data_IF_313000613172
#
_entry.id   IF_313000613172
#
_cell.length_a   1.000
_cell.length_b   1.000
_cell.length_c   1.000
_cell.angle_alpha   90.00
_cell.angle_beta   90.00
_cell.angle_gamma   90.00
#
_symmetry.space_group_name_H-M   'P 1'
#
loop_
_entity.id
_entity.type
_entity.pdbx_description
1 polymer ?
#
# COMPACT_ATOMS: atom_id res chain seq x y z
N UNK A 1 7.19 -4.32 11.26
CA UNK A 1 6.38 -4.61 9.46
C UNK A 1 5.51 -3.83 9.55
N UNK A 2 4.37 -3.81 10.13
CA UNK A 2 2.78 -2.34 9.55
C UNK A 2 3.41 -1.08 9.95
N UNK A 3 4.00 -0.67 10.39
CA UNK A 3 4.90 0.53 10.34
C UNK A 3 6.13 1.06 9.32
N UNK A 4 6.16 -0.02 9.20
CA UNK A 4 7.85 -0.40 7.51
C UNK A 4 6.49 -0.16 6.20
N UNK A 5 5.91 -0.86 6.64
CA UNK A 5 5.30 -1.37 5.17
C UNK A 5 4.50 0.25 4.94
N UNK A 6 4.15 0.86 6.03
CA UNK A 6 3.12 2.31 6.32
C UNK A 6 4.09 2.92 5.34
N UNK A 7 4.93 2.98 6.18
CA UNK A 7 6.36 4.22 5.44
C UNK A 7 6.70 4.01 3.94
N UNK A 8 6.83 2.44 3.80
CA UNK A 8 7.26 2.37 2.21
C UNK A 8 6.09 2.86 1.40
N UNK A 9 4.58 2.95 1.69
CA UNK A 9 3.17 3.41 1.13
C UNK A 9 3.74 4.70 0.79
N UNK A 10 4.06 5.39 2.09
CA UNK A 10 3.75 6.71 2.18
C UNK A 10 5.16 7.60 1.13
N UNK A 11 6.33 6.81 1.52
CA UNK A 11 7.61 7.21 0.76
C UNK A 11 7.20 6.97 -0.87
N UNK A 12 6.76 5.68 -0.97
CA UNK A 12 5.71 5.46 -2.57
C UNK A 12 5.47 6.59 -3.27
N UNK A 13 4.24 7.02 -2.49
CA UNK A 13 3.33 8.44 -3.05
C UNK A 13 4.02 9.41 -2.58
N UNK A 14 4.68 9.76 -2.14
CA UNK A 14 6.11 11.17 -2.25
C UNK A 14 6.40 10.97 -3.55
N UNK A 15 7.30 10.04 -3.72
CA UNK A 15 8.09 9.68 -4.74
C UNK A 15 7.16 9.90 -6.57
N UNK A 16 5.50 9.54 -6.14
CA UNK A 16 4.71 9.67 -6.88
C UNK A 16 4.18 11.28 -6.77
N UNK A 17 4.55 12.27 -6.25
CA UNK A 17 4.15 13.38 -6.36
C UNK A 17 2.74 14.02 -5.64
N UNK A 18 2.47 12.74 -4.91
CA UNK A 18 1.23 12.61 -3.85
C UNK A 18 1.41 13.87 -2.79
N UNK A 19 0.79 14.46 -2.27
CA UNK A 19 0.77 15.22 -0.59
C UNK A 19 0.82 13.67 0.65
N UNK A 20 1.90 13.85 0.89
CA UNK A 20 1.97 12.98 1.57
C UNK A 20 1.78 13.39 3.46
N UNK A 21 1.78 14.99 3.59
CA UNK A 21 2.22 15.49 4.88
C UNK A 21 1.09 15.22 5.79
N UNK A 22 0.07 14.95 5.24
CA UNK A 22 -1.08 14.99 6.55
C UNK A 22 -1.03 13.60 6.30
N UNK A 23 -1.22 12.67 5.68
CA UNK A 23 -0.97 11.00 5.29
C UNK A 23 -0.94 10.10 6.91
N UNK A 24 -1.85 9.21 7.01
CA UNK A 24 -1.78 8.61 8.47
C UNK A 24 -2.07 7.51 7.89
N UNK A 25 -2.37 6.53 8.69
CA UNK A 25 -2.56 5.07 8.40
C UNK A 25 -4.02 5.02 8.37
N UNK A 26 -4.90 5.75 8.57
CA UNK A 26 -6.20 5.72 8.80
C UNK A 26 -6.93 6.21 6.89
N UNK A 27 -5.70 6.87 6.62
CA UNK A 27 -6.26 7.52 5.26
C UNK A 27 -6.36 6.77 4.54
N UNK A 28 -7.68 6.49 3.74
CA UNK A 28 -8.18 6.11 2.93
C UNK A 28 -7.36 6.35 1.10
N UNK A 29 -6.90 5.33 0.57
CA UNK A 29 -6.42 5.45 -0.80
C UNK A 29 -7.06 5.59 -1.75
N UNK A 30 -8.55 5.58 -1.59
CA UNK A 30 -9.09 5.59 -3.34
C UNK A 30 -9.66 7.28 -3.20
N UNK A 31 -10.91 7.93 -3.83
CA UNK A 31 -11.31 9.24 -4.20
C UNK A 31 -11.67 9.59 -2.64
N UNK A 32 -11.92 9.31 -1.30
CA UNK A 32 -12.35 9.60 -0.77
C UNK A 32 -10.91 10.28 0.54
N UNK A 33 -10.07 9.96 0.21
CA UNK A 33 -8.71 10.34 0.90
C UNK A 33 -7.41 10.85 0.00
N UNK A 34 -6.55 9.79 -0.56
CA UNK A 34 -5.57 9.77 -1.47
C UNK A 34 -6.08 10.39 -2.83
N UNK A 35 -6.98 10.16 -3.31
CA UNK A 35 -7.30 9.97 -4.57
C UNK A 35 -6.35 9.16 -5.69
N UNK A 36 -6.38 8.39 -4.80
CA UNK A 36 -4.92 7.31 -6.24
C UNK A 36 -5.98 6.56 -7.22
N UNK A 37 -5.88 6.79 -8.60
CA UNK A 37 -5.69 6.61 -9.41
C UNK A 37 -5.49 5.02 -9.50
N UNK A 38 -5.73 4.28 -10.62
CA UNK A 38 -5.58 2.72 -10.35
C UNK A 38 -3.87 2.72 -11.51
N UNK A 39 -3.19 3.73 -11.94
CA UNK A 39 -2.10 3.73 -12.33
C UNK A 39 -1.06 3.67 -10.91
N UNK A 40 -1.70 4.49 -10.20
CA UNK A 40 -0.61 4.63 -8.77
C UNK A 40 -1.13 3.39 -7.49
N UNK A 41 -2.29 2.99 -7.63
CA UNK A 41 -2.37 1.78 -7.00
C UNK A 41 -1.35 0.34 -7.45
N UNK A 42 -1.62 0.64 -9.05
CA UNK A 42 -0.66 -0.64 -9.64
C UNK A 42 0.71 -0.60 -9.72
N UNK A 43 1.24 0.91 -9.46
CA UNK A 43 3.18 1.07 -8.94
C UNK A 43 2.79 0.63 -7.72
N UNK A 44 2.07 1.51 -6.45
CA UNK A 44 2.12 1.18 -5.30
C UNK A 44 2.30 -0.26 -5.19
N UNK A 45 1.43 -1.08 -5.98
CA UNK A 45 1.40 -2.64 -5.35
C UNK A 45 2.85 -3.48 -5.94
N UNK A 46 3.47 -3.01 -7.27
CA UNK A 46 4.68 -3.18 -7.84
C UNK A 46 5.97 -2.79 -6.79
N UNK A 47 5.39 -2.09 -6.08
CA UNK A 47 6.88 -1.34 -4.86
C UNK A 47 6.76 -2.42 -3.71
N UNK A 48 5.66 -2.73 -3.61
CA UNK A 48 5.50 -3.65 -2.19
C UNK A 48 5.75 -4.83 -3.01
N UNK A 49 5.73 -5.24 -4.04
CA UNK A 49 5.75 -6.83 -4.29
C UNK A 49 7.40 -6.60 -4.70
N UNK A 50 8.31 -5.88 -4.98
CA UNK A 50 9.81 -5.78 -4.82
C UNK A 50 10.59 -5.25 -3.81
N UNK A 51 9.46 -4.72 -2.21
CA UNK A 51 10.44 -4.43 -1.54
C UNK A 51 10.13 -5.72 -0.55
N UNK A 52 8.99 -6.49 -0.77
CA UNK A 52 8.47 -7.07 0.38
C UNK A 52 8.16 -8.65 -0.03
N UNK A 53 8.36 -8.75 -1.36
CA UNK A 53 7.86 -10.11 -2.32
C UNK A 53 6.38 -10.53 -2.46
N UNK A 54 5.70 -9.51 -1.38
CA UNK A 54 4.13 -10.30 -1.77
C UNK A 54 3.56 -9.68 -2.96
N UNK A 55 2.77 -10.57 -4.04
CA UNK A 55 1.82 -10.90 -4.65
C UNK A 55 0.82 -10.20 -4.54
N UNK A 56 0.21 -9.47 -5.61
CA UNK A 56 -1.38 -8.91 -5.39
C UNK A 56 -1.93 -9.21 -6.66
N UNK A 57 -3.19 -9.86 -6.55
CA UNK A 57 -4.18 -10.18 -7.95
C UNK A 57 -4.85 -8.68 -8.58
N UNK A 58 -5.15 -8.76 -9.28
CA UNK A 58 -6.25 -7.73 -9.60
C UNK A 58 -7.20 -7.22 -9.24
N UNK A 59 -7.53 -8.25 -8.40
CA UNK A 59 -9.21 -8.45 -8.18
C UNK A 59 -8.63 -7.44 -6.37
N UNK A 60 -7.45 -7.97 -5.53
CA UNK A 60 -6.79 -7.14 -4.60
C UNK A 60 -6.15 -6.22 -4.93
N UNK A 61 -6.16 -5.39 -6.10
CA UNK A 61 -5.96 -4.11 -6.23
C UNK A 61 -7.09 -3.29 -6.39
N UNK A 62 -8.25 -3.67 -7.31
CA UNK A 62 -9.13 -2.94 -7.46
C UNK A 62 -9.53 -2.84 -5.84
N UNK A 63 -9.44 -3.30 -4.97
CA UNK A 63 -10.16 -3.61 -3.64
C UNK A 63 -9.30 -2.31 -3.01
N UNK A 64 -7.85 -2.01 -3.57
CA UNK A 64 -7.30 -1.51 -2.36
C UNK A 64 -7.88 0.54 -2.41
N UNK A 65 -8.49 0.52 -3.12
CA UNK A 65 -9.22 2.38 -3.06
C UNK A 65 -10.56 2.05 -1.54
N UNK A 66 -10.22 1.16 -1.46
CA UNK A 66 -11.49 1.37 -0.25
C UNK A 66 -11.05 0.72 0.74
N UNK A 67 -9.66 0.83 1.12
CA UNK A 67 -8.65 0.24 2.61
C UNK A 67 -7.99 1.63 2.24
N UNK A 68 -7.88 1.73 3.77
CA UNK A 68 -6.82 2.12 4.41
C UNK A 68 -5.42 1.79 4.16
N UNK A 69 -4.42 2.88 4.50
CA UNK A 69 -2.78 2.30 4.77
C UNK A 69 -2.81 1.41 5.24
N UNK A 70 -2.73 1.21 6.64
CA UNK A 70 -2.60 0.39 7.31
C UNK A 70 -3.85 -0.68 7.34
N UNK A 71 -4.50 -0.83 6.98
CA UNK A 71 -5.42 -2.19 5.98
C UNK A 71 -4.42 -2.67 5.12
N UNK A 72 -3.93 -2.04 3.94
CA UNK A 72 -3.17 -2.86 3.21
C UNK A 72 -1.74 -2.95 3.52
N UNK A 73 -1.48 -2.07 4.82
CA UNK A 73 0.35 -2.62 5.40
C UNK A 73 -0.02 -3.75 6.25
N UNK A 74 -1.04 -4.08 7.13
CA UNK A 74 -1.47 -5.33 7.32
C UNK A 74 -1.56 -5.91 7.00
N UNK A 75 -2.17 -5.67 5.61
CA UNK A 75 -2.06 -7.19 4.73
C UNK A 75 -0.83 -7.55 4.23
N UNK A 76 0.05 -6.55 4.03
CA UNK A 76 1.47 -6.74 3.20
C UNK A 76 1.91 -7.77 4.58
N UNK A 77 2.15 -6.97 5.71
CA UNK A 77 2.57 -7.41 6.97
C UNK A 77 2.57 -8.95 7.42
N UNK A 78 1.10 -9.25 7.47
CA UNK A 78 0.47 -10.69 7.19
C UNK A 78 1.48 -11.94 6.23
N UNK A 79 1.49 -10.92 4.78
CA UNK A 79 2.02 -12.12 3.76
C UNK A 79 3.57 -12.03 4.27
N UNK A 80 4.12 -11.19 4.35
CA UNK A 80 5.94 -10.90 4.77
C UNK A 80 6.09 -11.86 5.62
N UNK A 81 5.38 -11.64 6.88
CA UNK A 81 4.92 -13.10 7.79
C UNK A 81 5.54 -14.78 7.72
N UNK A 82 3.95 -14.34 7.20
CA UNK A 82 3.59 -16.64 6.28
C UNK A 82 4.86 -16.83 5.15
N UNK A 83 5.31 -15.59 4.65
CA UNK A 83 6.14 -16.10 3.72
C UNK A 83 7.84 -16.12 4.43
N UNK A 84 8.04 -15.96 5.00
CA UNK A 84 9.48 -15.58 6.43
C UNK A 84 9.26 -17.24 7.10
N UNK A 85 8.66 -18.15 6.54
CA UNK A 85 8.72 -19.24 7.05
C UNK A 85 8.65 -21.08 6.46
N UNK A 86 8.88 -20.49 5.08
CA UNK A 86 9.03 -21.15 3.74
C UNK A 86 10.47 -21.68 3.36
#
# INVERSE_FOLDING_TARGET
MIAEVRKTVIDGLAQMNYDVSDVTGDTVLGPEGLDLESLAIAELAILLEDTYGSKFTEEEMSGFTGLTIDQIAGEVAVRTAVGANA
#
